data_IF_542375604229
#
_entry.id   IF_542375604229
#
_cell.length_a   1.000
_cell.length_b   1.000
_cell.length_c   1.000
_cell.angle_alpha   90.00
_cell.angle_beta   90.00
_cell.angle_gamma   90.00
#
_symmetry.space_group_name_H-M   'P 1'
#
loop_
_entity.id
_entity.type
_entity.pdbx_description
1 polymer ?
#
# COMPACT_ATOMS: atom_id res chain seq x y z
N UNK A 1 -18.54 -27.90 -10.13
CA UNK A 1 -17.31 -27.50 -10.02
C UNK A 1 -16.78 -26.95 -8.48
N UNK A 2 -15.93 -28.27 -7.95
CA UNK A 2 -15.80 -27.66 -6.29
C UNK A 2 -14.61 -26.61 -6.34
N UNK A 3 -15.09 -25.81 -5.35
CA UNK A 3 -13.79 -24.28 -5.41
C UNK A 3 -13.06 -25.22 -4.19
N UNK A 4 -11.94 -25.13 -4.23
CA UNK A 4 -10.85 -25.59 -3.30
C UNK A 4 -11.35 -24.86 -2.18
N UNK A 5 -10.79 -25.65 -0.71
CA UNK A 5 -10.73 -24.87 0.56
C UNK A 5 -10.21 -23.16 0.43
N UNK A 6 -10.58 -22.34 0.97
CA UNK A 6 -9.24 -21.27 1.21
C UNK A 6 -8.75 -21.40 2.21
N UNK A 7 -6.97 -21.97 2.00
CA UNK A 7 -6.16 -22.13 3.24
C UNK A 7 -5.16 -21.41 3.33
N UNK A 8 -4.14 -21.72 3.91
CA UNK A 8 -2.71 -20.85 3.65
C UNK A 8 -1.80 -21.74 2.70
N UNK A 9 -2.16 -22.79 2.09
CA UNK A 9 -1.45 -23.03 1.88
C UNK A 9 -0.92 -22.49 0.40
N UNK A 10 0.68 -22.70 0.14
CA UNK A 10 0.56 -22.25 -1.58
C UNK A 10 0.45 -22.96 -2.27
N UNK A 11 0.17 -21.68 -3.57
CA UNK A 11 0.01 -22.52 -5.04
C UNK A 11 1.00 -21.58 -5.67
N UNK A 12 0.82 -21.93 -6.86
CA UNK A 12 1.84 -21.28 -7.97
C UNK A 12 0.75 -20.19 -8.78
N UNK A 13 1.11 -19.06 -8.37
CA UNK A 13 0.15 -18.23 -9.36
C UNK A 13 1.27 -17.31 -10.14
N UNK A 14 1.24 -17.07 -11.71
CA UNK A 14 1.89 -16.65 -12.40
C UNK A 14 1.61 -15.16 -13.07
N UNK A 15 2.36 -13.91 -12.47
CA UNK A 15 1.89 -12.69 -12.91
C UNK A 15 2.80 -12.51 -14.26
N UNK A 16 2.49 -11.31 -15.23
CA UNK A 16 3.38 -10.65 -16.12
C UNK A 16 3.79 -9.60 -15.41
N UNK A 17 4.74 -9.24 -15.21
CA UNK A 17 5.05 -7.69 -14.77
C UNK A 17 5.91 -7.04 -15.62
N UNK A 18 6.19 -5.92 -15.97
CA UNK A 18 7.01 -4.83 -17.13
C UNK A 18 8.52 -4.96 -16.34
N UNK A 19 9.32 -5.27 -16.95
CA UNK A 19 10.70 -5.30 -16.54
C UNK A 19 10.97 -4.57 -16.04
N UNK A 20 10.40 -3.05 -15.38
CA UNK A 20 10.71 -1.73 -15.07
C UNK A 20 9.77 -2.57 -13.54
N UNK A 21 9.33 -2.86 -13.28
CA UNK A 21 8.09 -3.26 -11.97
C UNK A 21 8.83 -4.16 -11.80
N UNK A 22 9.55 -5.15 -12.26
CA UNK A 22 10.52 -6.41 -11.81
C UNK A 22 11.67 -6.07 -11.59
N UNK A 23 12.09 -4.94 -11.70
CA UNK A 23 13.43 -4.90 -11.44
C UNK A 23 13.83 -4.20 -9.97
N UNK A 24 12.08 -2.87 -9.93
CA UNK A 24 11.63 -2.87 -8.83
C UNK A 24 11.64 -3.13 -7.59
N UNK A 25 10.61 -4.29 -7.69
CA UNK A 25 10.59 -5.23 -7.02
C UNK A 25 11.61 -6.13 -6.57
N UNK A 26 13.10 -6.50 -7.38
CA UNK A 26 13.86 -7.46 -6.67
C UNK A 26 15.24 -6.29 -5.69
N UNK A 27 14.69 -5.03 -6.27
CA UNK A 27 15.66 -4.25 -5.28
C UNK A 27 15.25 -3.89 -4.26
N UNK A 28 13.83 -4.07 -4.27
CA UNK A 28 13.42 -3.83 -3.10
C UNK A 28 13.04 -4.96 -2.01
N UNK A 29 13.22 -5.61 -2.21
CA UNK A 29 13.28 -7.20 -1.62
C UNK A 29 14.62 -7.59 -1.22
N UNK A 30 15.16 -6.90 -2.27
CA UNK A 30 16.96 -7.42 -1.74
C UNK A 30 17.11 -5.94 -0.48
N UNK A 31 16.60 -5.25 -0.34
CA UNK A 31 17.02 -4.48 0.41
C UNK A 31 16.67 -4.69 1.93
N UNK A 32 15.68 -5.94 1.89
CA UNK A 32 15.33 -6.30 3.09
C UNK A 32 15.46 -7.41 3.26
N UNK A 33 16.64 -7.81 2.36
CA UNK A 33 17.02 -9.32 2.72
C UNK A 33 15.86 -10.54 2.52
N UNK A 34 15.08 -9.99 1.39
CA UNK A 34 13.77 -11.10 1.11
C UNK A 34 14.26 -11.64 -0.44
N UNK A 35 13.55 -12.45 -0.67
CA UNK A 35 13.24 -13.18 -2.01
C UNK A 35 12.02 -12.12 -2.82
N UNK A 36 12.16 -11.95 -4.14
CA UNK A 36 10.78 -11.63 -4.58
C UNK A 36 9.99 -12.07 -4.44
N UNK A 37 9.47 -13.56 -4.13
CA UNK A 37 8.76 -13.76 -3.84
C UNK A 37 8.08 -13.68 -2.58
N UNK A 38 8.63 -13.41 -1.23
CA UNK A 38 8.82 -13.21 0.36
C UNK A 38 7.79 -12.04 0.02
N UNK A 39 8.86 -10.85 -1.00
CA UNK A 39 8.52 -9.41 -0.78
C UNK A 39 7.13 -9.31 -1.46
N UNK A 40 6.93 -10.11 -2.24
CA UNK A 40 5.38 -9.94 -2.95
C UNK A 40 4.58 -10.32 -2.06
N UNK A 41 4.76 -11.40 -1.00
CA UNK A 41 3.95 -12.30 -0.46
C UNK A 41 3.59 -11.03 0.45
N UNK A 42 4.21 -10.62 1.15
CA UNK A 42 4.35 -9.28 2.21
C UNK A 42 3.61 -8.41 1.77
N UNK A 43 3.69 -7.63 0.82
CA UNK A 43 3.14 -6.55 0.60
C UNK A 43 1.26 -6.97 0.03
N UNK A 44 1.40 -8.17 -0.41
CA UNK A 44 -0.05 -8.19 -0.45
C UNK A 44 -0.56 -8.52 0.61
N UNK A 45 0.28 -9.39 1.50
CA UNK A 45 -0.50 -10.17 3.09
C UNK A 45 -1.13 -8.28 3.84
N UNK A 46 -0.14 -7.34 3.73
CA UNK A 46 0.29 -6.20 4.28
C UNK A 46 -1.48 -5.38 3.67
N UNK A 47 -0.98 -5.13 2.41
CA UNK A 47 -2.55 -4.87 1.72
C UNK A 47 -3.80 -5.19 2.21
N UNK A 48 -4.21 -6.33 2.52
CA UNK A 48 -4.67 -7.06 3.14
C UNK A 48 -5.65 -6.75 4.29
N UNK A 49 -5.02 -6.75 5.27
CA UNK A 49 -4.35 -6.95 6.41
C UNK A 49 -3.89 -5.66 7.32
N UNK A 50 -3.90 -4.60 6.87
CA UNK A 50 -3.53 -3.40 6.81
C UNK A 50 -2.16 -3.26 7.58
N UNK A 51 -0.95 -3.78 6.86
CA UNK A 51 0.30 -3.74 7.02
C UNK A 51 0.69 -4.12 8.16
N UNK A 52 0.17 -5.32 9.06
CA UNK A 52 0.15 -5.30 10.02
C UNK A 52 -0.29 -4.30 11.27
N UNK A 53 -1.14 -3.18 11.43
CA UNK A 53 -1.13 -2.35 12.05
C UNK A 53 -1.63 -2.89 13.27
N UNK A 54 -1.74 -1.98 14.19
CA UNK A 54 -2.32 -2.64 15.35
C UNK A 54 -3.82 -2.97 15.39
N UNK A 55 -4.20 -3.53 16.21
CA UNK A 55 -5.77 -4.24 15.48
C UNK A 55 -7.23 -3.09 15.53
N UNK A 56 -6.94 -2.03 16.32
CA UNK A 56 -7.77 -1.65 16.93
C UNK A 56 -7.62 0.23 15.69
N UNK A 57 -6.57 -0.15 15.31
CA UNK A 57 -6.13 0.96 13.65
C UNK A 57 -7.15 0.23 12.40
N UNK A 58 -6.80 -1.07 12.54
CA UNK A 58 -7.18 -1.84 11.45
C UNK A 58 -8.48 -1.61 11.03
N UNK A 59 -9.26 -2.11 12.54
CA UNK A 59 -10.96 -1.64 12.38
C UNK A 59 -11.18 -0.69 12.54
N UNK A 60 -10.79 0.30 12.80
CA UNK A 60 -11.11 1.91 12.34
C UNK A 60 -11.00 1.83 10.59
N UNK A 61 -10.19 1.95 10.17
CA UNK A 61 -9.79 2.15 8.75
C UNK A 61 -10.44 1.05 7.95
N UNK A 62 -10.76 -0.23 7.76
CA UNK A 62 -11.78 -1.07 7.66
C UNK A 62 -13.08 -0.45 7.61
N UNK A 63 -13.60 0.10 8.76
CA UNK A 63 -14.76 0.78 8.74
C UNK A 63 -14.74 1.67 8.29
N UNK A 64 -14.20 2.39 8.02
CA UNK A 64 -13.98 3.98 7.22
C UNK A 64 -13.84 3.60 5.65
N UNK A 65 -13.05 2.63 5.25
CA UNK A 65 -13.20 2.30 4.05
C UNK A 65 -14.83 1.33 3.48
N UNK A 66 -15.21 0.94 4.25
CA UNK A 66 -16.62 0.30 4.22
C UNK A 66 -17.43 1.71 3.82
N UNK A 67 -17.46 2.46 4.94
CA UNK A 67 -18.61 3.79 5.09
C UNK A 67 -18.48 4.83 3.51
N UNK A 68 -17.27 4.83 2.78
CA UNK A 68 -16.57 5.50 1.89
C UNK A 68 -17.09 4.20 0.52
N UNK A 69 -17.88 3.10 0.69
CA UNK A 69 -17.91 1.92 -0.55
C UNK A 69 -16.63 1.80 -1.32
N UNK A 70 -15.27 2.15 -0.88
CA UNK A 70 -14.12 2.23 -1.59
C UNK A 70 -13.84 0.34 -0.85
N UNK A 71 -13.03 -0.07 -2.15
CA UNK A 71 -12.31 -1.02 -1.95
C UNK A 71 -10.81 -0.78 -1.74
N UNK A 72 -9.65 -1.85 -1.14
CA UNK A 72 -8.65 -1.39 -0.31
C UNK A 72 -8.09 -0.17 -0.93
N UNK A 73 -7.69 -0.72 -2.86
CA UNK A 73 -6.69 0.11 -3.49
C UNK A 73 -6.91 1.42 -3.56
N UNK A 74 -7.85 1.86 -3.90
CA UNK A 74 -9.01 3.14 -3.91
C UNK A 74 -8.93 3.54 -2.66
N UNK A 75 -8.99 3.20 -1.75
CA UNK A 75 -9.01 3.61 -0.25
C UNK A 75 -7.45 3.83 0.17
N UNK A 76 -6.80 3.62 0.38
CA UNK A 76 -5.00 3.80 -0.29
C UNK A 76 -5.00 5.11 -0.76
N UNK A 77 -5.38 4.90 -2.30
CA UNK A 77 -4.96 6.21 -2.42
C UNK A 77 -6.02 7.71 -1.88
N UNK A 78 -6.97 7.09 -1.55
CA UNK A 78 -7.56 8.04 -0.65
C UNK A 78 -7.02 8.63 0.33
N UNK A 79 -6.28 7.64 1.08
CA UNK A 79 -5.67 8.04 2.41
C UNK A 79 -4.21 8.99 1.94
N UNK A 80 -3.75 8.64 1.06
CA UNK A 80 -2.21 9.21 0.36
C UNK A 80 -2.88 10.77 -0.27
N UNK A 81 -3.76 10.59 -0.85
CA UNK A 81 -4.09 12.04 -1.49
C UNK A 81 -4.83 12.77 -0.40
N UNK A 82 -4.90 12.28 0.79
CA UNK A 82 -5.61 13.36 2.01
C UNK A 82 -4.32 13.98 2.90
N UNK A 83 -3.52 12.61 3.12
CA UNK A 83 -2.06 13.07 3.70
C UNK A 83 -1.20 14.52 2.68
N UNK A 84 -1.31 14.69 1.42
CA UNK A 84 -0.98 15.09 -0.07
C UNK A 84 -1.81 16.28 0.52
N UNK A 85 -3.41 16.50 0.24
CA UNK A 85 -3.82 17.80 0.72
C UNK A 85 -3.40 18.54 1.54
N UNK A 86 -3.04 17.77 3.32
CA UNK A 86 -2.88 18.45 4.33
C UNK A 86 -1.25 19.17 4.31
N UNK A 87 -0.67 18.44 3.35
CA UNK A 87 1.02 18.74 3.58
C UNK A 87 1.00 19.94 2.40
N UNK A 88 0.28 19.82 1.32
CA UNK A 88 0.23 20.97 0.51
C UNK A 88 -0.41 22.47 1.39
N UNK A 89 -1.54 22.22 2.12
CA UNK A 89 -2.09 23.30 2.85
C UNK A 89 -1.48 23.72 3.76
N UNK A 90 -0.58 23.14 4.86
CA UNK A 90 0.13 23.44 5.37
C UNK A 90 1.88 23.77 5.54
N UNK A 91 1.97 23.98 3.94
CA UNK A 91 3.35 24.24 3.56
C UNK A 91 4.68 23.31 3.68
N UNK A 92 3.92 22.18 4.01
CA UNK A 92 4.95 20.94 4.07
C UNK A 92 6.23 21.16 2.81
N UNK A 93 6.93 19.77 3.21
CA UNK A 93 8.09 19.47 2.67
C UNK A 93 7.70 19.24 0.82
N UNK A 94 8.19 20.33 -0.17
CA UNK A 94 7.66 20.37 -1.48
C UNK A 94 6.40 21.64 -1.25
N UNK A 95 5.96 21.90 -0.97
CA UNK A 95 4.94 23.25 -0.65
C UNK A 95 5.79 24.48 0.13
N UNK A 96 7.40 24.92 0.17
CA UNK A 96 7.39 25.79 0.83
C UNK A 96 6.89 27.09 0.18
N UNK A 97 6.54 28.17 0.70
CA UNK A 97 6.38 29.28 0.17
C UNK A 97 7.05 30.06 -0.16
N UNK A 98 8.19 29.83 -1.33
CA UNK A 98 9.41 30.74 -1.69
C UNK A 98 9.19 32.03 -1.66
N UNK A 99 7.85 32.90 -2.24
CA UNK A 99 7.89 33.77 -2.58
C UNK A 99 7.05 34.78 -1.41
N UNK A 100 6.86 33.77 0.00
CA UNK A 100 6.54 34.60 1.09
C UNK A 100 7.41 34.91 1.75
N UNK A 101 8.63 34.02 1.45
CA UNK A 101 9.78 34.28 2.38
C UNK A 101 10.13 35.30 2.24
N UNK A 102 9.91 36.07 0.80
CA UNK A 102 10.30 37.35 0.32
C UNK A 102 9.98 38.14 0.64
N UNK A 103 9.78 37.67 0.79
CA UNK A 103 9.35 38.84 0.90
C UNK A 103 9.45 39.27 0.88
#
# INVERSE_FOLDING_TARGET
MTRAPLTDEKGIVSFRLSFRLTDWVKQAAGARGWSMNEYVARVLEGLRDWWFLPRMMAEVLEADRKALGMDQYDYIGHLLATRYNEIRDKGGPGFEKKGKSHR
#
